data_IF_887299880794
#
_entry.id   IF_887299880794
#
_cell.length_a   1.000
_cell.length_b   1.000
_cell.length_c   1.000
_cell.angle_alpha   90.00
_cell.angle_beta   90.00
_cell.angle_gamma   90.00
#
_symmetry.space_group_name_H-M   'P 1'
#
loop_
_entity.id
_entity.type
_entity.pdbx_description
1 polymer ?
#
# COMPACT_ATOMS: atom_id res chain seq x y z
N UNK A 1 39.39 -45.30 -0.94
CA UNK A 1 38.40 -44.24 -0.75
C UNK A 1 38.07 -43.70 -2.00
N UNK A 2 37.01 -44.33 -2.75
CA UNK A 2 35.73 -44.04 -1.96
C UNK A 2 34.85 -42.86 -3.00
N UNK A 3 34.16 -42.27 -3.67
CA UNK A 3 33.16 -43.05 -4.27
C UNK A 3 32.68 -41.68 -5.55
N UNK A 4 32.88 -42.13 -6.71
CA UNK A 4 32.11 -42.16 -7.40
C UNK A 4 30.51 -41.54 -7.60
N UNK A 5 29.68 -41.14 -8.24
CA UNK A 5 28.68 -41.19 -9.13
C UNK A 5 27.77 -39.77 -9.33
N UNK A 6 26.67 -39.84 -10.46
CA UNK A 6 25.87 -38.73 -10.24
C UNK A 6 24.28 -38.94 -10.34
N UNK A 7 23.46 -38.12 -10.73
CA UNK A 7 21.88 -38.47 -11.25
C UNK A 7 21.06 -37.84 -9.89
N UNK A 8 20.13 -37.14 -10.00
CA UNK A 8 18.82 -37.38 -11.10
C UNK A 8 17.96 -36.55 -10.76
N UNK A 9 17.81 -36.26 -12.50
CA UNK A 9 16.31 -35.72 -12.94
C UNK A 9 15.02 -36.47 -11.98
N UNK A 10 14.41 -35.48 -11.54
CA UNK A 10 12.95 -36.69 -11.42
C UNK A 10 11.71 -35.38 -11.54
N UNK A 11 11.56 -35.10 -13.32
CA UNK A 11 10.15 -35.00 -13.24
C UNK A 11 9.32 -36.20 -12.42
N UNK A 12 8.42 -36.27 -11.92
CA UNK A 12 7.11 -36.88 -11.27
C UNK A 12 6.44 -36.06 -11.31
N UNK A 13 5.28 -36.86 -12.40
CA UNK A 13 4.44 -37.17 -12.73
C UNK A 13 3.58 -37.60 -11.87
N UNK A 14 2.78 -37.01 -10.78
CA UNK A 14 1.37 -37.49 -10.35
C UNK A 14 0.55 -36.35 -10.12
N UNK A 15 -0.64 -35.97 -10.90
CA UNK A 15 -1.78 -35.37 -10.16
C UNK A 15 -2.74 -35.78 -9.11
N UNK A 16 -1.79 -35.37 -7.72
CA UNK A 16 -3.47 -35.53 -6.77
C UNK A 16 -2.88 -35.08 -5.49
N UNK A 17 -2.83 -33.68 -5.42
CA UNK A 17 -2.83 -33.34 -3.92
C UNK A 17 -3.38 -31.96 -3.68
N UNK A 18 -5.13 -32.32 -3.55
CA UNK A 18 -5.92 -31.72 -3.12
C UNK A 18 -5.94 -30.53 -1.92
N UNK A 19 -4.98 -29.48 -1.64
CA UNK A 19 -5.19 -29.03 -0.36
C UNK A 19 -6.28 -28.27 -0.51
N UNK A 20 -7.73 -28.60 -0.02
CA UNK A 20 -8.85 -27.53 -0.29
C UNK A 20 -8.73 -26.95 1.26
N UNK A 21 -8.84 -25.86 1.64
CA UNK A 21 -9.32 -25.38 2.86
C UNK A 21 -10.46 -25.65 3.35
N UNK A 22 -11.16 -26.54 4.09
CA UNK A 22 -12.33 -26.97 3.95
C UNK A 22 -13.29 -25.57 5.40
N UNK A 23 -13.95 -24.71 4.57
CA UNK A 23 -14.69 -23.79 5.69
C UNK A 23 -15.79 -24.98 6.31
N UNK A 24 -15.46 -24.47 7.92
CA UNK A 24 -16.28 -25.14 8.96
C UNK A 24 -18.02 -24.08 8.49
N UNK A 25 -19.09 -24.52 8.00
CA UNK A 25 -20.26 -24.42 7.95
C UNK A 25 -20.59 -24.09 9.51
N UNK A 26 -21.17 -23.45 9.96
CA UNK A 26 -21.56 -23.44 11.50
C UNK A 26 -22.90 -22.35 11.34
N UNK A 27 -23.83 -23.15 11.28
CA UNK A 27 -25.16 -22.56 11.04
C UNK A 27 -25.64 -21.68 12.36
N UNK A 28 -26.10 -20.24 11.88
CA UNK A 28 -26.30 -19.29 12.90
C UNK A 28 -27.78 -19.66 13.69
N UNK A 29 -28.10 -20.63 14.64
CA UNK A 29 -29.61 -20.59 15.70
C UNK A 29 -29.70 -19.12 16.03
N UNK A 30 -30.71 -18.91 15.86
CA UNK A 30 -31.39 -17.52 16.23
C UNK A 30 -31.25 -17.78 17.72
N UNK A 31 -30.79 -16.98 18.37
CA UNK A 31 -30.92 -16.82 19.52
C UNK A 31 -32.04 -15.52 19.83
N UNK A 32 -32.97 -15.91 20.21
CA UNK A 32 -34.15 -14.97 20.51
C UNK A 32 -33.93 -14.20 21.65
N UNK A 33 -33.84 -12.59 22.00
CA UNK A 33 -33.87 -12.36 23.10
C UNK A 33 -35.45 -11.98 23.79
N UNK A 34 -35.14 -12.25 25.10
CA UNK A 34 -36.31 -12.16 26.15
C UNK A 34 -37.09 -10.24 25.55
N UNK A 35 -38.58 -10.50 25.88
CA UNK A 35 -39.24 -9.30 25.77
C UNK A 35 -38.96 -8.34 27.10
N UNK A 36 -38.37 -7.12 27.00
CA UNK A 36 -37.99 -6.09 28.25
C UNK A 36 -38.89 -5.55 28.14
N UNK A 37 -40.10 -5.43 29.15
CA UNK A 37 -41.78 -4.13 29.11
C UNK A 37 -41.47 -2.55 29.03
N UNK A 38 -42.07 -1.98 27.63
CA UNK A 38 -41.96 -0.50 26.91
C UNK A 38 -42.98 0.00 27.85
N UNK A 39 -42.26 0.73 29.72
CA UNK A 39 -42.45 1.67 30.26
C UNK A 39 -42.39 2.51 31.22
N UNK A 40 -41.41 2.92 30.69
CA UNK A 40 -40.26 4.10 31.43
C UNK A 40 -39.54 5.46 30.34
N UNK A 41 -40.02 5.28 29.17
CA UNK A 41 -39.17 6.80 28.51
C UNK A 41 -40.20 7.51 28.12
N UNK A 42 -41.10 8.47 28.67
CA UNK A 42 -41.55 9.57 27.82
C UNK A 42 -40.68 10.39 27.46
N UNK A 43 -40.66 10.86 26.00
CA UNK A 43 -39.80 11.71 25.67
C UNK A 43 -40.19 13.05 26.11
N UNK A 44 -39.19 14.00 26.94
CA UNK A 44 -39.42 15.45 27.18
C UNK A 44 -39.36 16.20 25.88
N UNK A 45 -40.11 16.48 25.48
CA UNK A 45 -40.15 16.93 24.27
C UNK A 45 -39.62 18.80 25.24
N UNK A 46 -38.58 18.65 24.88
CA UNK A 46 -37.94 20.41 24.97
C UNK A 46 -38.66 21.14 23.59
N UNK A 47 -39.59 22.05 24.02
CA UNK A 47 -39.94 23.17 23.15
C UNK A 47 -38.60 23.79 22.58
N UNK A 48 -38.22 23.44 21.13
CA UNK A 48 -37.19 24.60 20.85
C UNK A 48 -37.95 25.84 20.07
N UNK A 49 -37.66 26.57 20.43
CA UNK A 49 -37.58 27.90 19.64
C UNK A 49 -37.37 28.24 18.33
N UNK A 50 -37.92 28.95 17.25
CA UNK A 50 -37.04 28.78 16.04
C UNK A 50 -36.57 30.03 16.09
N UNK A 51 -35.56 30.65 16.54
CA UNK A 51 -34.27 31.71 16.63
C UNK A 51 -33.04 31.75 16.53
N UNK A 52 -32.38 30.58 15.54
CA UNK A 52 -31.40 30.28 15.12
C UNK A 52 -30.97 30.46 13.75
N UNK A 53 -30.17 31.52 13.19
CA UNK A 53 -29.88 31.55 11.76
C UNK A 53 -29.24 29.53 11.61
N UNK A 54 -29.66 29.38 9.97
CA UNK A 54 -29.16 27.55 9.73
C UNK A 54 -27.83 28.07 10.02
N UNK A 55 -26.92 27.04 10.55
CA UNK A 55 -25.96 26.52 11.02
C UNK A 55 -25.77 26.12 9.34
N UNK A 56 -24.91 26.65 8.30
CA UNK A 56 -24.35 26.16 7.00
C UNK A 56 -23.28 24.76 7.45
N UNK A 57 -24.38 23.70 7.45
CA UNK A 57 -23.91 22.29 7.28
C UNK A 57 -22.82 22.75 5.95
N UNK A 58 -21.28 22.47 6.36
CA UNK A 58 -20.36 22.39 5.07
C UNK A 58 -20.12 20.86 5.26
N UNK A 59 -21.49 20.38 3.87
CA UNK A 59 -21.01 18.77 3.61
C UNK A 59 -20.26 18.93 2.93
N UNK A 60 -18.54 18.62 3.59
CA UNK A 60 -17.86 18.33 2.58
C UNK A 60 -18.08 17.36 1.96
N UNK A 61 -18.24 16.98 0.75
CA UNK A 61 -17.99 16.30 -0.48
C UNK A 61 -16.97 15.94 -0.24
N UNK A 62 -16.17 14.72 0.36
CA UNK A 62 -15.04 13.75 0.51
C UNK A 62 -15.13 13.61 -1.83
N UNK A 63 -13.73 13.81 -1.94
CA UNK A 63 -13.39 13.37 -3.70
C UNK A 63 -13.51 11.40 -3.29
N UNK A 64 -13.82 10.80 -4.54
CA UNK A 64 -14.30 9.31 -4.20
C UNK A 64 -12.83 9.07 -4.47
N UNK A 65 -11.78 9.39 -3.62
CA UNK A 65 -10.24 8.83 -4.22
C UNK A 65 -9.61 8.42 -2.28
N UNK A 66 -9.85 7.38 -2.89
CA UNK A 66 -8.91 6.70 -1.35
C UNK A 66 -7.80 6.95 -0.89
N UNK A 67 -7.55 7.17 -0.10
CA UNK A 67 -5.90 7.72 0.35
C UNK A 67 -4.88 6.84 -0.09
N UNK A 68 -3.67 7.94 -0.57
CA UNK A 68 -2.79 6.62 -1.07
C UNK A 68 -1.85 5.75 -0.29
N UNK A 69 -2.18 6.12 1.03
CA UNK A 69 -1.50 5.47 2.20
C UNK A 69 -2.17 4.40 1.88
N UNK A 70 -1.62 3.15 2.21
CA UNK A 70 -2.70 1.57 2.16
C UNK A 70 -3.07 1.19 1.03
N UNK A 71 -2.72 2.06 0.04
CA UNK A 71 -3.41 1.65 -1.20
C UNK A 71 -2.41 0.90 -2.29
N UNK A 72 -2.18 0.12 -3.50
CA UNK A 72 -1.35 0.20 -4.56
C UNK A 72 -0.61 1.23 -5.12
N UNK A 73 0.45 1.45 -5.35
CA UNK A 73 1.11 2.86 -5.85
C UNK A 73 0.99 2.83 -6.77
N UNK A 74 0.72 4.38 -7.53
CA UNK A 74 -0.15 4.35 -9.11
C UNK A 74 1.46 3.78 -9.80
N UNK A 75 1.43 2.93 -10.59
CA UNK A 75 2.41 2.76 -11.58
C UNK A 75 2.71 4.19 -12.64
N UNK A 76 4.17 3.69 -13.24
CA UNK A 76 4.41 4.92 -14.11
C UNK A 76 5.76 4.43 -15.15
N UNK A 77 6.22 4.75 -16.16
CA UNK A 77 6.72 4.44 -16.54
C UNK A 77 7.65 5.57 -17.22
N UNK A 78 8.88 6.14 -16.70
CA UNK A 78 9.91 7.21 -16.88
C UNK A 78 11.31 6.92 -17.20
N UNK A 79 11.91 7.70 -18.00
CA UNK A 79 13.52 7.48 -18.40
C UNK A 79 13.87 8.08 -17.44
N UNK A 80 15.06 7.77 -16.82
CA UNK A 80 15.99 8.18 -15.94
C UNK A 80 17.94 7.89 -15.95
N UNK A 81 18.24 8.85 -15.23
CA UNK A 81 20.05 8.41 -15.71
C UNK A 81 20.06 7.67 -14.18
N UNK A 82 21.14 6.87 -14.03
CA UNK A 82 21.50 5.41 -13.60
C UNK A 82 23.19 5.58 -14.56
N UNK A 83 24.28 5.43 -13.67
CA UNK A 83 25.52 5.14 -13.98
C UNK A 83 25.51 6.49 -15.40
N UNK A 84 25.23 6.85 -15.53
CA UNK A 84 25.31 7.81 -16.20
C UNK A 84 24.79 7.78 -18.00
N UNK A 85 23.88 6.72 -17.86
CA UNK A 85 23.39 6.35 -19.24
C UNK A 85 21.70 6.36 -18.34
N UNK A 86 21.11 6.47 -20.13
CA UNK A 86 19.58 6.83 -20.38
C UNK A 86 19.15 5.55 -20.10
N UNK A 87 17.93 4.95 -18.56
CA UNK A 87 17.49 3.66 -18.61
C UNK A 87 16.31 3.90 -18.20
N UNK A 88 15.19 3.06 -19.38
CA UNK A 88 13.59 3.23 -18.39
C UNK A 88 13.58 2.41 -16.97
N UNK A 89 12.82 3.11 -16.56
CA UNK A 89 12.22 2.56 -15.40
C UNK A 89 10.86 2.82 -14.75
N UNK A 90 10.25 1.18 -14.94
CA UNK A 90 8.90 1.08 -14.12
C UNK A 90 8.35 0.59 -13.24
N UNK A 91 7.81 1.19 -12.22
CA UNK A 91 7.65 1.19 -10.93
C UNK A 91 7.12 -0.04 -10.55
N UNK A 92 6.10 -1.16 -11.24
CA UNK A 92 5.75 -2.19 -11.52
C UNK A 92 6.98 -3.60 -11.54
N UNK A 93 7.99 -3.13 -12.00
CA UNK A 93 9.40 -3.94 -12.03
C UNK A 93 9.86 -4.19 -10.80
N UNK A 94 9.49 -3.28 -9.92
CA UNK A 94 10.13 -3.51 -8.34
C UNK A 94 8.90 -4.36 -7.57
N UNK A 95 8.53 -4.25 -7.47
CA UNK A 95 7.21 -5.27 -6.95
C UNK A 95 6.71 -6.83 -6.98
N UNK A 96 7.49 -7.21 -5.85
CA UNK A 96 7.65 -8.16 -5.13
C UNK A 96 9.08 -8.72 -5.10
N UNK A 97 10.25 -7.90 -5.57
CA UNK A 97 11.32 -7.96 -6.03
C UNK A 97 12.24 -7.46 -4.87
N UNK A 98 12.01 -5.80 -4.63
CA UNK A 98 13.05 -4.68 -3.95
C UNK A 98 11.66 -4.05 -3.07
N UNK A 99 12.03 -3.66 -1.94
CA UNK A 99 11.32 -2.22 -1.66
C UNK A 99 11.76 -1.04 -2.12
N UNK A 100 11.04 0.53 -2.29
CA UNK A 100 11.22 1.30 -2.61
C UNK A 100 10.61 2.54 -1.93
N UNK A 101 11.88 3.07 -2.10
CA UNK A 101 11.62 4.44 -1.66
C UNK A 101 11.74 5.47 -2.39
N UNK A 102 10.60 6.10 -2.98
CA UNK A 102 10.23 7.30 -3.98
C UNK A 102 10.12 8.28 -3.25
N UNK A 103 11.15 9.39 -3.32
CA UNK A 103 11.38 10.44 -3.12
C UNK A 103 10.99 11.67 -4.09
N UNK A 104 10.46 12.46 -4.08
CA UNK A 104 10.22 13.47 -5.31
C UNK A 104 10.60 14.81 -4.71
N UNK A 105 11.69 15.35 -5.29
CA UNK A 105 12.16 17.02 -5.18
C UNK A 105 11.48 17.92 -6.33
N UNK A 106 11.79 19.04 -5.89
CA UNK A 106 10.92 20.34 -6.99
C UNK A 106 11.68 20.15 -7.61
N UNK A 107 13.28 20.76 -8.21
CA UNK A 107 14.06 20.84 -9.30
C UNK A 107 15.30 20.77 -9.60
N UNK A 108 16.10 20.41 -9.86
CA UNK A 108 17.59 19.98 -9.94
C UNK A 108 18.15 21.32 -9.74
N UNK A 109 19.75 21.49 -9.54
CA UNK A 109 20.28 22.79 -8.97
C UNK A 109 19.78 23.79 -7.98
N UNK A 110 18.62 23.26 -6.86
CA UNK A 110 18.34 24.24 -5.98
C UNK A 110 18.85 24.21 -4.94
N UNK A 111 18.83 24.26 -4.02
CA UNK A 111 20.04 24.61 -2.78
C UNK A 111 19.98 23.29 -1.79
N UNK A 112 18.64 22.98 -1.62
CA UNK A 112 18.69 21.86 -0.76
C UNK A 112 18.49 20.38 -1.34
N UNK A 113 17.89 20.26 -2.46
CA UNK A 113 17.78 18.91 -3.55
C UNK A 113 19.30 18.29 -3.56
N UNK A 114 20.54 19.21 -3.54
CA UNK A 114 22.15 18.40 -4.39
C UNK A 114 22.28 17.56 -2.66
N UNK A 115 21.61 17.77 -1.41
CA UNK A 115 22.21 17.35 -0.15
C UNK A 115 21.33 16.59 0.03
N UNK A 116 20.01 16.01 -0.37
CA UNK A 116 19.07 15.22 0.03
C UNK A 116 19.45 13.98 -0.70
N UNK A 117 20.08 14.54 -2.30
CA UNK A 117 20.30 13.09 -3.07
C UNK A 117 21.58 12.93 -2.74
N UNK A 118 22.79 13.57 -2.43
CA UNK A 118 23.76 13.34 -2.02
C UNK A 118 23.76 12.29 -1.01
N UNK A 119 22.71 12.51 0.11
CA UNK A 119 23.03 11.71 1.81
C UNK A 119 21.94 10.40 1.15
N UNK A 120 21.14 10.17 0.23
CA UNK A 120 20.95 8.69 0.01
C UNK A 120 21.78 7.83 -0.97
N UNK A 121 22.39 8.78 -1.78
CA UNK A 121 23.39 8.38 -2.48
C UNK A 121 24.95 7.37 -1.59
N UNK A 122 25.77 8.22 -0.59
CA UNK A 122 26.38 8.03 0.35
C UNK A 122 26.12 6.93 0.86
N UNK A 123 25.09 6.65 1.52
CA UNK A 123 23.86 5.21 2.03
C UNK A 123 23.89 4.45 1.16
N UNK A 124 23.48 4.63 -0.04
CA UNK A 124 22.84 3.32 -1.19
C UNK A 124 23.04 2.17 -0.21
N UNK A 125 24.08 1.94 0.02
CA UNK A 125 24.66 0.45 0.08
C UNK A 125 24.04 0.03 1.13
N UNK A 126 23.72 0.51 2.63
CA UNK A 126 22.89 0.03 3.36
C UNK A 126 21.49 -0.39 3.26
N UNK A 127 20.69 0.57 2.03
CA UNK A 127 19.23 0.17 1.89
C UNK A 127 19.46 -0.62 0.84
N UNK A 128 20.39 -0.78 -0.14
CA UNK A 128 20.71 -2.23 -0.98
C UNK A 128 20.62 -3.53 0.19
N UNK A 129 21.38 -3.42 1.33
CA UNK A 129 21.54 -4.32 2.09
C UNK A 129 19.98 -4.69 2.68
N UNK A 130 19.01 -3.91 2.66
CA UNK A 130 17.73 -3.97 3.06
C UNK A 130 16.87 -4.54 2.28
N UNK A 131 17.35 -4.30 1.22
CA UNK A 131 16.71 -5.01 -0.40
C UNK A 131 15.72 -3.93 -0.64
N UNK A 132 16.15 -2.59 -0.47
CA UNK A 132 15.41 -1.07 -1.24
C UNK A 132 16.49 -0.75 -1.75
N UNK A 133 15.51 -0.22 -3.01
CA UNK A 133 16.53 0.51 -4.01
C UNK A 133 15.28 1.93 -3.38
N UNK A 134 15.80 3.29 -4.22
CA UNK A 134 15.84 4.24 -4.29
C UNK A 134 15.39 5.36 -5.54
N UNK A 135 14.25 5.74 -5.23
CA UNK A 135 14.19 6.66 -7.01
C UNK A 135 13.61 7.79 -6.53
N UNK A 136 14.67 8.95 -7.35
CA UNK A 136 14.54 10.51 -6.87
C UNK A 136 13.89 10.71 -8.28
N UNK A 137 12.81 11.38 -7.71
CA UNK A 137 12.09 11.85 -8.95
C UNK A 137 11.93 13.78 -8.95
N UNK A 138 12.11 14.22 -10.36
CA UNK A 138 11.31 15.65 -10.73
C UNK A 138 10.76 15.68 -11.70
N UNK A 139 10.73 17.55 -11.86
CA UNK A 139 10.10 17.44 -13.56
C UNK A 139 11.38 17.64 -13.92
N UNK A 140 12.36 18.01 -14.01
CA UNK A 140 12.97 17.98 -15.01
C UNK A 140 13.25 17.01 -16.22
N UNK A 141 13.71 17.84 -17.33
CA UNK A 141 14.27 16.59 -17.99
C UNK A 141 15.47 16.12 -18.00
N UNK A 142 16.09 14.85 -18.86
CA UNK A 142 16.95 14.42 -18.40
C UNK A 142 17.43 13.86 -19.89
#
# INVERSE_FOLDING_TARGET
MAASAPCASLISSNPNILFSPKFPSSSFSSLSFPNIPNSLFKPLRTSLNPSSPPLRTFVARASSELPLVGNTAPDFEAEAVFDQEFIKVKLSDYIGKKYVILFFYPLDFTFVCPTEITAFSDRYAEFEALNTEILGVSVDSV
#
